data_IF_401695762693
#
_entry.id   IF_401695762693
#
_cell.length_a   1.000
_cell.length_b   1.000
_cell.length_c   1.000
_cell.angle_alpha   90.00
_cell.angle_beta   90.00
_cell.angle_gamma   90.00
#
_symmetry.space_group_name_H-M   'P 1'
#
loop_
_entity.id
_entity.type
_entity.pdbx_description
1 polymer ?
#
# COMPACT_ATOMS: atom_id res chain seq x y z
N UNK A 1 20.73 20.57 21.44
CA UNK A 1 19.96 20.00 21.53
C UNK A 1 18.41 19.67 21.67
N UNK A 2 18.00 21.10 22.39
CA UNK A 2 16.51 21.06 23.17
C UNK A 2 15.90 22.06 22.24
N UNK A 3 16.36 23.27 21.79
CA UNK A 3 16.20 23.78 20.72
C UNK A 3 15.28 23.36 19.18
N UNK A 4 16.27 22.73 18.84
CA UNK A 4 16.41 21.97 17.56
C UNK A 4 15.01 20.62 17.53
N UNK A 5 14.70 19.92 19.10
CA UNK A 5 13.76 19.46 19.68
C UNK A 5 12.42 19.88 19.25
N UNK A 6 12.60 21.24 19.94
CA UNK A 6 11.13 22.58 20.01
C UNK A 6 10.81 22.64 18.44
N UNK A 7 11.40 22.82 17.81
CA UNK A 7 11.45 23.24 16.32
C UNK A 7 10.80 22.21 15.12
N UNK A 8 11.40 21.06 15.72
CA UNK A 8 10.95 19.66 15.00
C UNK A 8 9.63 19.35 15.37
N UNK A 9 9.12 19.35 16.67
CA UNK A 9 7.96 19.72 17.06
C UNK A 9 7.05 20.15 16.76
N UNK A 10 7.10 21.40 15.96
CA UNK A 10 6.09 22.43 15.41
C UNK A 10 5.87 21.73 14.13
N UNK A 11 6.59 21.14 13.13
CA UNK A 11 6.30 21.34 11.75
C UNK A 11 5.94 19.74 11.49
N UNK A 12 5.59 18.71 12.41
CA UNK A 12 5.10 17.49 12.44
C UNK A 12 3.69 17.70 11.76
N UNK A 13 2.95 18.19 13.09
CA UNK A 13 1.99 19.02 13.42
C UNK A 13 1.05 20.01 11.86
N UNK A 14 2.30 20.44 11.62
CA UNK A 14 1.75 21.31 10.02
C UNK A 14 1.98 20.12 9.05
N UNK A 15 2.48 18.57 9.01
CA UNK A 15 2.52 17.77 7.95
C UNK A 15 0.81 17.07 8.08
N UNK A 16 0.83 17.10 9.37
CA UNK A 16 -0.77 15.96 9.73
C UNK A 16 -1.44 17.16 9.54
N UNK A 17 -2.10 17.93 9.79
CA UNK A 17 -2.99 19.15 9.22
C UNK A 17 -2.78 18.90 7.70
N UNK A 18 -1.83 19.51 6.80
CA UNK A 18 -2.23 19.16 5.78
C UNK A 18 -2.67 17.79 4.96
N UNK A 19 -1.89 16.52 5.44
CA UNK A 19 -2.53 15.72 5.35
C UNK A 19 -4.01 15.49 5.03
N UNK A 20 -4.21 15.66 6.88
CA UNK A 20 -5.90 15.24 6.87
C UNK A 20 -6.92 16.18 5.38
N UNK A 21 -6.16 17.41 5.75
CA UNK A 21 -6.94 18.65 4.56
C UNK A 21 -6.81 17.64 3.18
N UNK A 22 -5.56 17.80 2.77
CA UNK A 22 -6.01 16.37 1.17
C UNK A 22 -6.27 15.51 1.38
N UNK A 23 -6.32 15.02 2.12
CA UNK A 23 -6.97 13.28 2.26
C UNK A 23 -8.47 13.64 2.61
N UNK A 24 -9.06 14.72 3.36
CA UNK A 24 -10.67 14.95 2.67
C UNK A 24 -11.07 15.59 1.91
N UNK A 25 -10.22 16.71 1.10
CA UNK A 25 -10.59 17.59 0.42
C UNK A 25 -11.81 16.70 -1.29
N UNK A 26 -10.83 15.67 -1.54
CA UNK A 26 -11.96 14.51 -2.40
C UNK A 26 -13.12 14.73 -1.89
N UNK A 27 -13.53 13.91 -0.53
CA UNK A 27 -14.54 13.53 -0.13
C UNK A 27 -15.09 14.76 0.27
N UNK A 28 -15.29 16.14 0.79
CA UNK A 28 -15.62 17.58 0.29
C UNK A 28 -16.37 18.10 -1.06
N UNK A 29 -15.06 17.88 -1.74
CA UNK A 29 -15.75 17.85 -3.32
C UNK A 29 -16.85 17.11 -3.58
N UNK A 30 -16.50 15.74 -3.44
CA UNK A 30 -17.54 15.11 -4.26
C UNK A 30 -19.16 14.80 -3.52
N UNK A 31 -19.45 15.38 -1.97
CA UNK A 31 -20.44 15.29 -1.65
C UNK A 31 -21.18 16.54 -1.38
N UNK A 32 -20.43 17.92 -2.53
CA UNK A 32 -20.95 19.49 -2.99
C UNK A 32 -21.38 18.94 -4.65
N UNK A 33 -20.95 17.79 -5.17
CA UNK A 33 -20.91 17.54 -7.05
C UNK A 33 -21.64 16.36 -6.89
N UNK A 34 -21.88 15.92 -5.92
CA UNK A 34 -22.81 14.31 -6.41
C UNK A 34 -23.60 14.28 -5.08
N UNK A 35 -24.44 13.71 -5.23
CA UNK A 35 -25.60 12.79 -4.44
C UNK A 35 -25.16 11.63 -4.05
N UNK A 36 -23.89 10.82 -4.87
CA UNK A 36 -23.59 9.82 -4.40
C UNK A 36 -22.87 9.37 -3.51
N UNK A 37 -23.24 8.63 -2.31
CA UNK A 37 -22.75 8.27 -1.00
C UNK A 37 -20.98 7.40 -1.28
N UNK A 38 -21.27 6.36 -2.33
CA UNK A 38 -19.82 5.48 -2.35
C UNK A 38 -19.08 5.29 -3.64
N UNK A 39 -17.87 5.75 -3.07
CA UNK A 39 -16.47 6.21 -4.20
C UNK A 39 -16.31 4.76 -4.91
N UNK A 40 -16.23 5.11 -6.54
CA UNK A 40 -16.14 3.85 -7.49
C UNK A 40 -16.95 3.04 -6.69
N UNK A 41 -16.63 2.11 -7.90
CA UNK A 41 -17.70 0.78 -8.46
C UNK A 41 -17.06 -0.51 -7.08
N UNK A 42 -15.94 0.09 -6.86
CA UNK A 42 -15.44 -0.90 -5.84
C UNK A 42 -15.98 -0.69 -4.20
N UNK A 43 -16.75 0.30 -4.01
CA UNK A 43 -17.68 0.67 -2.84
C UNK A 43 -18.99 -0.35 -2.97
N UNK A 44 -19.25 -0.18 -4.19
CA UNK A 44 -20.72 -0.58 -4.32
C UNK A 44 -20.30 -2.65 -4.37
N UNK A 45 -19.45 -2.79 -4.17
CA UNK A 45 -19.08 -4.79 -4.14
C UNK A 45 -18.46 -4.77 -2.91
N UNK A 46 -17.63 -3.89 -2.15
CA UNK A 46 -18.06 -4.26 -0.85
C UNK A 46 -19.25 -4.03 0.36
N UNK A 47 -19.92 -2.73 0.02
CA UNK A 47 -21.26 -3.09 0.40
C UNK A 47 -21.75 -4.49 0.32
N UNK A 48 -21.51 -5.34 -1.06
CA UNK A 48 -22.43 -6.25 -1.48
C UNK A 48 -21.48 -7.86 -0.51
N UNK A 49 -20.46 -7.51 -0.64
CA UNK A 49 -19.62 -8.27 0.27
C UNK A 49 -19.48 -8.42 1.46
N UNK A 50 -20.44 -7.19 2.22
CA UNK A 50 -20.73 -7.00 3.45
C UNK A 50 -21.98 -7.79 4.26
N UNK A 51 -22.93 -7.68 3.10
CA UNK A 51 -24.09 -7.89 3.24
C UNK A 51 -24.47 -9.35 3.14
N UNK A 52 -23.23 -9.96 2.20
CA UNK A 52 -23.10 -11.47 2.11
C UNK A 52 -22.66 -12.77 3.76
N UNK A 53 -23.10 -13.32 3.34
CA UNK A 53 -22.46 -14.09 4.53
C UNK A 53 -21.37 -15.01 4.21
N UNK A 54 -20.56 -14.89 5.33
CA UNK A 54 -18.83 -15.21 4.66
C UNK A 54 -18.63 -16.85 4.33
N UNK A 55 -20.00 -17.42 4.50
CA UNK A 55 -19.81 -19.17 4.10
C UNK A 55 -20.73 -19.37 2.63
N UNK A 56 -20.73 -18.17 1.90
CA UNK A 56 -21.27 -18.13 0.74
C UNK A 56 -19.73 -17.83 -0.56
N UNK A 57 -19.27 -19.10 -1.08
CA UNK A 57 -18.66 -19.38 -1.92
C UNK A 57 -18.64 -18.10 -3.23
N UNK A 58 -20.10 -18.15 -3.71
CA UNK A 58 -20.39 -17.60 -5.33
C UNK A 58 -21.67 -17.11 -4.54
N UNK A 59 -21.61 -15.45 -5.54
CA UNK A 59 -22.53 -14.48 -5.22
C UNK A 59 -24.07 -15.07 -5.53
N UNK A 60 -24.98 -15.12 -4.87
CA UNK A 60 -26.45 -15.36 -5.32
C UNK A 60 -26.97 -14.95 -6.16
N UNK A 61 -26.65 -13.83 -6.69
CA UNK A 61 -27.11 -12.69 -8.10
C UNK A 61 -26.51 -12.95 -9.16
N UNK A 62 -24.84 -13.49 -8.83
CA UNK A 62 -23.92 -13.40 -9.84
C UNK A 62 -23.24 -14.89 -9.71
N UNK A 63 -24.29 -16.18 -10.14
CA UNK A 63 -23.34 -17.04 -9.34
C UNK A 63 -22.23 -17.48 -10.05
N UNK A 64 -21.75 -16.68 -11.59
CA UNK A 64 -19.99 -16.98 -12.16
C UNK A 64 -19.37 -16.11 -11.73
N UNK A 65 -19.49 -15.31 -10.75
CA UNK A 65 -18.80 -14.85 -9.41
C UNK A 65 -18.14 -15.07 -8.08
N UNK A 66 -17.19 -15.53 -8.32
CA UNK A 66 -16.67 -16.50 -6.74
C UNK A 66 -16.29 -14.69 -5.93
N UNK A 67 -16.54 -15.31 -4.93
CA UNK A 67 -16.69 -14.08 -3.56
C UNK A 67 -15.08 -14.67 -2.92
N UNK A 68 -14.58 -13.45 -3.15
CA UNK A 68 -12.87 -13.86 -2.26
C UNK A 68 -13.02 -13.07 -1.24
N UNK A 69 -13.63 -13.52 -0.03
CA UNK A 69 -13.04 -12.59 1.24
C UNK A 69 -11.50 -12.13 1.96
N UNK A 70 -11.13 -10.89 1.80
CA UNK A 70 -9.94 -10.57 2.63
C UNK A 70 -9.78 -9.94 3.66
N UNK A 71 -9.03 -9.86 4.62
CA UNK A 71 -8.89 -9.42 5.97
C UNK A 71 -9.43 -7.95 5.89
N UNK A 72 -9.19 -7.02 4.70
CA UNK A 72 -9.93 -6.02 4.63
C UNK A 72 -11.86 -6.42 4.66
N UNK A 73 -12.37 -7.00 4.26
CA UNK A 73 -14.27 -7.44 4.46
C UNK A 73 -13.97 -7.96 5.79
N UNK A 74 -13.14 -8.62 6.69
CA UNK A 74 -13.62 -9.27 7.62
C UNK A 74 -13.37 -7.59 8.50
N UNK A 75 -12.64 -6.93 8.62
CA UNK A 75 -12.58 -5.08 9.24
C UNK A 75 -13.53 -4.86 8.94
N UNK A 76 -14.48 -4.57 7.61
CA UNK A 76 -15.26 -4.15 7.37
C UNK A 76 -16.96 -4.66 8.06
N UNK A 77 -17.45 -5.45 7.55
CA UNK A 77 -17.76 -6.73 8.67
C UNK A 77 -17.89 -6.57 9.98
N UNK A 78 -16.71 -6.69 10.73
CA UNK A 78 -17.08 -6.52 12.48
C UNK A 78 -17.25 -5.00 12.69
N UNK A 79 -16.95 -4.19 11.94
CA UNK A 79 -16.51 -2.82 12.14
C UNK A 79 -18.74 -2.65 11.49
N UNK A 80 -19.02 -3.14 10.71
CA UNK A 80 -20.49 -3.01 10.47
C UNK A 80 -21.53 -3.43 11.67
N UNK A 81 -20.97 -4.36 12.66
CA UNK A 81 -21.95 -5.06 13.56
C UNK A 81 -21.95 -3.48 14.78
N UNK A 82 -21.36 -2.41 14.74
CA UNK A 82 -21.43 -0.86 15.76
C UNK A 82 -21.44 -0.09 14.88
N UNK A 83 -21.66 0.42 13.68
CA UNK A 83 -21.63 1.47 13.32
C UNK A 83 -21.99 1.38 11.55
N UNK A 84 -22.76 2.35 11.07
CA UNK A 84 -23.35 1.97 9.71
C UNK A 84 -22.17 1.77 8.70
N UNK A 85 -22.21 0.94 7.18
CA UNK A 85 -21.45 0.65 6.79
C UNK A 85 -20.81 2.07 5.69
N UNK A 86 -21.78 2.67 5.74
CA UNK A 86 -22.00 4.22 4.68
C UNK A 86 -20.69 4.63 4.96
N UNK A 87 -20.71 4.74 6.49
CA UNK A 87 -19.68 5.88 7.48
C UNK A 87 -18.61 5.39 7.36
N UNK A 88 -18.27 3.65 7.58
CA UNK A 88 -16.70 3.19 7.62
C UNK A 88 -16.34 3.28 6.48
N UNK A 89 -16.85 2.93 5.22
CA UNK A 89 -16.57 3.01 4.12
C UNK A 89 -15.51 4.48 3.75
N UNK A 90 -15.98 5.37 3.67
CA UNK A 90 -15.67 7.04 3.47
C UNK A 90 -14.55 6.92 4.33
N UNK A 91 -14.40 6.43 5.62
CA UNK A 91 -13.23 7.14 6.48
C UNK A 91 -12.12 6.04 6.97
N UNK A 92 -12.70 4.93 6.70
CA UNK A 92 -11.41 3.81 6.85
C UNK A 92 -10.04 4.19 5.67
N UNK A 93 -10.27 4.50 4.60
CA UNK A 93 -9.44 4.60 3.38
C UNK A 93 -8.46 6.10 3.68
N UNK A 94 -9.37 7.08 4.59
CA UNK A 94 -8.61 8.08 5.01
C UNK A 94 -7.91 7.62 6.36
N UNK A 95 -8.29 7.02 7.28
CA UNK A 95 -7.57 6.63 8.23
C UNK A 95 -6.68 5.72 8.13
N UNK A 96 -6.58 4.88 6.89
CA UNK A 96 -5.15 4.34 6.52
C UNK A 96 -4.29 5.37 5.91
N UNK A 97 -4.93 6.26 5.19
CA UNK A 97 -3.72 6.91 4.58
C UNK A 97 -3.07 8.00 5.52
N UNK A 98 -3.64 8.51 6.68
CA UNK A 98 -2.62 8.79 7.52
C UNK A 98 -2.11 7.96 8.35
N UNK A 99 -2.32 6.63 8.36
CA UNK A 99 -1.89 5.69 8.84
C UNK A 99 -0.42 5.53 8.26
N UNK A 100 -0.29 5.35 6.79
CA UNK A 100 0.61 5.74 6.36
C UNK A 100 1.89 6.73 5.73
N UNK A 101 1.02 7.70 5.71
CA UNK A 101 2.24 8.91 5.85
C UNK A 101 2.38 9.42 7.27
N UNK A 102 2.14 9.12 8.38
CA UNK A 102 2.38 9.28 9.79
C UNK A 102 3.28 8.03 10.14
N UNK A 103 3.40 7.14 9.58
CA UNK A 103 4.58 6.07 9.82
C UNK A 103 5.69 6.22 8.91
N UNK A 104 5.58 6.49 7.51
CA UNK A 104 6.46 6.91 6.86
C UNK A 104 7.38 8.26 7.01
N UNK A 105 6.80 9.29 7.62
CA UNK A 105 7.15 10.49 8.44
C UNK A 105 8.27 9.75 9.54
N UNK A 106 7.74 8.71 10.23
CA UNK A 106 8.41 8.99 11.67
C UNK A 106 9.72 7.61 11.27
N UNK A 107 9.67 6.86 9.83
CA UNK A 107 10.64 6.07 9.15
C UNK A 107 11.68 6.91 8.57
N UNK A 108 11.25 7.77 7.96
CA UNK A 108 12.07 9.01 7.65
C UNK A 108 13.11 9.46 8.24
N UNK A 109 12.33 9.93 9.51
CA UNK A 109 13.20 10.56 10.73
C UNK A 109 14.30 9.88 11.45
N UNK A 110 13.65 8.34 11.68
CA UNK A 110 14.63 7.23 11.86
C UNK A 110 15.32 7.22 11.08
N UNK A 111 15.56 7.22 9.75
CA UNK A 111 16.81 7.45 9.01
C UNK A 111 18.10 8.53 8.67
N UNK A 112 17.59 9.59 9.90
CA UNK A 112 18.00 10.40 10.00
C UNK A 112 18.29 11.66 8.76
N UNK A 113 17.16 11.15 8.23
CA UNK A 113 16.88 12.17 6.75
C UNK A 113 16.63 13.90 7.69
N UNK A 114 17.52 14.72 6.75
CA UNK A 114 17.32 16.42 7.49
C UNK A 114 15.88 16.87 6.93
N UNK A 115 15.63 17.81 7.58
CA UNK A 115 14.56 18.35 8.34
C UNK A 115 13.53 18.87 6.98
N UNK A 116 14.46 19.63 5.91
CA UNK A 116 14.00 20.32 5.38
C UNK A 116 13.78 19.34 3.22
N UNK A 117 14.77 17.92 3.72
CA UNK A 117 14.21 16.86 2.96
C UNK A 117 13.01 16.14 3.29
N UNK A 118 12.52 16.15 4.60
CA UNK A 118 11.71 14.63 4.85
C UNK A 118 10.40 16.02 4.65
N UNK A 119 10.71 17.06 4.57
CA UNK A 119 9.15 17.88 4.67
C UNK A 119 8.84 18.04 3.27
N UNK A 120 9.89 18.05 2.62
CA UNK A 120 9.36 18.40 0.64
C UNK A 120 8.87 16.82 0.37
N UNK A 121 9.82 15.65 0.77
CA UNK A 121 9.52 14.08 0.79
C UNK A 121 7.86 14.13 0.72
N UNK A 122 7.59 14.79 2.49
CA UNK A 122 6.23 14.40 2.75
C UNK A 122 4.97 15.02 2.10
N UNK A 123 5.56 16.39 1.82
CA UNK A 123 4.57 16.98 0.80
C UNK A 123 4.50 16.51 -0.58
N UNK A 124 5.19 16.26 -1.16
CA UNK A 124 4.94 15.09 -2.55
C UNK A 124 4.31 14.44 -2.58
N UNK A 125 4.46 13.13 -1.37
CA UNK A 125 3.93 12.05 -1.00
C UNK A 125 2.18 12.48 -0.95
N UNK A 126 1.98 12.94 0.03
CA UNK A 126 0.34 13.82 0.05
C UNK A 126 -0.06 14.66 -0.95
N UNK A 127 0.23 14.86 -1.96
CA UNK A 127 -0.13 15.81 -2.78
C UNK A 127 0.12 14.74 -4.92
N UNK A 128 0.84 13.21 -3.82
CA UNK A 128 0.76 12.63 -5.32
C UNK A 128 -0.86 12.03 -5.86
N UNK A 129 -0.81 12.19 -6.97
CA UNK A 129 -2.13 11.29 -7.22
C UNK A 129 -2.31 9.76 -7.13
N UNK A 130 -1.54 8.96 -6.94
CA UNK A 130 -1.62 7.78 -6.50
C UNK A 130 -1.95 8.02 -4.74
N UNK A 131 -1.08 8.81 -3.79
CA UNK A 131 -1.89 8.57 -2.55
C UNK A 131 -3.21 9.55 -2.28
N UNK A 132 -3.34 10.60 -3.29
CA UNK A 132 -5.22 11.19 -3.27
C UNK A 132 -6.29 9.94 -3.69
N UNK A 133 -5.42 9.09 -4.73
CA UNK A 133 -6.89 8.33 -5.02
C UNK A 133 -6.33 6.78 -4.18
N UNK A 134 -5.64 6.30 -3.83
CA UNK A 134 -5.78 4.84 -3.02
C UNK A 134 -6.53 5.58 -1.92
N UNK A 135 -6.58 6.50 -1.03
CA UNK A 135 -6.88 6.53 -0.11
C UNK A 135 -8.09 7.68 0.07
N UNK A 136 -8.66 7.58 -1.13
CA UNK A 136 -10.18 8.38 -1.41
C UNK A 136 -11.25 6.99 -2.11
N UNK A 137 -10.71 6.15 -2.88
CA UNK A 137 -11.48 4.47 -3.20
C UNK A 137 -11.32 3.91 -2.16
N UNK A 138 -12.30 3.03 -1.61
CA UNK A 138 -12.26 2.01 -1.09
C UNK A 138 -11.79 1.18 -0.82
N UNK A 139 -10.36 0.41 -0.67
CA UNK A 139 -10.32 -0.69 -1.57
C UNK A 139 -9.28 -1.16 -0.12
N UNK A 140 -9.12 -2.61 -0.17
CA UNK A 140 -8.23 -3.33 0.48
C UNK A 140 -6.50 -3.13 0.52
N UNK A 141 -6.30 -2.27 -0.39
CA UNK A 141 -5.09 -1.63 -1.63
C UNK A 141 -4.63 -0.51 0.31
N UNK A 142 -5.28 0.44 0.13
CA UNK A 142 -5.24 1.13 1.18
C UNK A 142 -4.60 0.76 2.44
N UNK A 143 -5.19 -0.16 3.08
CA UNK A 143 -4.76 -0.71 3.91
C UNK A 143 -3.71 -1.73 3.87
N UNK A 144 -3.46 -2.54 2.80
CA UNK A 144 -2.10 -2.94 2.81
C UNK A 144 -1.03 -2.35 2.68
N UNK A 145 -0.70 -0.73 2.18
CA UNK A 145 0.06 -0.03 2.11
C UNK A 145 -0.03 0.85 3.66
N UNK A 146 -1.14 1.01 4.34
CA UNK A 146 -0.64 1.35 5.85
C UNK A 146 0.34 0.10 6.55
N UNK A 147 -0.14 -1.21 6.65
CA UNK A 147 0.24 -2.00 7.34
C UNK A 147 1.74 -2.20 6.86
N UNK A 148 2.03 -1.98 5.43
CA UNK A 148 3.14 -2.19 5.16
C UNK A 148 4.50 -1.06 5.48
N UNK A 149 4.02 0.11 5.55
CA UNK A 149 4.59 0.76 6.08
C UNK A 149 4.63 1.08 8.15
N UNK A 150 3.79 0.88 8.74
CA UNK A 150 3.41 0.28 9.91
C UNK A 150 4.93 -1.01 10.05
N UNK A 151 4.87 -1.80 9.40
CA UNK A 151 6.00 -3.07 9.52
C UNK A 151 7.33 -1.95 9.29
N UNK A 152 7.21 -1.10 8.35
CA UNK A 152 8.60 -0.61 7.96
C UNK A 152 9.24 -0.06 9.24
N UNK A 153 8.54 0.77 9.58
CA UNK A 153 8.57 1.70 10.67
C UNK A 153 8.98 1.28 11.51
N UNK A 154 7.93 -0.09 11.94
CA UNK A 154 8.80 -1.18 13.46
C UNK A 154 10.30 -1.90 13.03
N UNK A 155 10.24 -2.52 11.63
CA UNK A 155 11.17 -2.98 11.25
C UNK A 155 12.90 -2.59 11.50
N UNK A 156 12.63 -0.79 11.39
CA UNK A 156 13.69 0.17 11.15
C UNK A 156 14.16 0.08 12.62
N UNK A 157 13.13 -0.27 14.09
CA UNK A 157 13.07 0.15 15.31
C UNK A 157 14.76 -0.39 15.54
N UNK A 158 14.83 0.04 16.80
CA UNK A 158 16.00 -0.44 17.90
C UNK A 158 15.92 -1.34 18.55
N UNK A 159 14.45 -1.26 18.80
CA UNK A 159 13.58 -2.54 20.46
C UNK A 159 13.48 -3.49 19.55
N UNK A 160 13.88 -4.71 19.99
CA UNK A 160 13.16 -5.98 19.50
C UNK A 160 12.08 -6.31 19.83
N UNK A 161 10.93 -6.14 20.60
CA UNK A 161 9.57 -5.98 20.48
C UNK A 161 9.25 -5.53 19.07
N UNK A 162 9.40 -4.52 18.75
CA UNK A 162 9.24 -3.77 17.55
C UNK A 162 9.24 -4.23 16.67
N UNK A 163 10.57 -5.03 16.14
CA UNK A 163 11.11 -5.70 15.19
C UNK A 163 9.89 -7.09 14.99
N UNK A 164 9.43 -7.50 16.43
CA UNK A 164 9.07 -8.69 16.48
C UNK A 164 7.56 -8.22 15.86
N UNK A 165 6.66 -7.04 16.19
CA UNK A 165 5.57 -6.62 16.17
C UNK A 165 5.41 -6.19 14.93
N UNK A 166 6.58 -5.79 13.65
CA UNK A 166 6.71 -5.43 12.50
C UNK A 166 6.72 -6.76 11.77
N UNK A 167 7.04 -7.48 12.19
CA UNK A 167 7.28 -9.03 11.19
C UNK A 167 5.85 -9.72 11.56
N UNK A 168 4.91 -9.38 12.43
CA UNK A 168 3.92 -9.88 12.67
C UNK A 168 2.60 -9.05 11.97
N UNK A 169 2.87 -7.94 11.59
CA UNK A 169 2.51 -7.11 11.09
C UNK A 169 2.37 -7.86 9.36
N UNK A 170 3.70 -7.35 8.83
CA UNK A 170 4.16 -7.58 7.92
C UNK A 170 3.40 -9.36 7.20
N UNK A 171 3.68 -10.51 8.14
CA UNK A 171 3.01 -11.85 8.29
C UNK A 171 1.19 -11.32 7.66
N UNK A 172 0.82 -10.20 7.64
CA UNK A 172 -0.67 -10.31 7.63
C UNK A 172 -1.22 -9.93 6.25
N UNK A 173 0.16 -9.24 5.76
CA UNK A 173 0.11 -8.91 4.32
C UNK A 173 -0.26 -10.02 3.29
N UNK A 174 0.41 -10.73 3.29
CA UNK A 174 0.01 -11.89 2.82
C UNK A 174 -1.64 -12.83 1.96
N UNK A 175 -2.38 -12.41 2.98
CA UNK A 175 -3.84 -12.81 3.31
C UNK A 175 -4.78 -12.32 2.28
N UNK A 176 -3.90 -10.84 1.55
CA UNK A 176 -4.43 -9.85 0.59
C UNK A 176 -4.55 -10.30 -0.80
N UNK A 177 -3.35 -11.70 -1.15
CA UNK A 177 -3.43 -11.86 -2.58
C UNK A 177 -2.08 -12.01 -2.70
N UNK A 178 -1.79 -12.69 -4.15
CA UNK A 178 -0.35 -13.29 -4.57
C UNK A 178 0.43 -12.07 -5.14
N UNK A 179 0.17 -10.93 -5.30
CA UNK A 179 0.89 -9.99 -5.53
C UNK A 179 1.24 -9.08 -4.43
N UNK A 180 0.46 -9.38 -3.45
CA UNK A 180 1.49 -8.23 -2.24
C UNK A 180 2.17 -9.19 -1.21
N UNK A 181 2.13 -10.70 -1.73
CA UNK A 181 2.97 -11.55 -1.30
C UNK A 181 4.42 -11.82 -1.69
N UNK A 182 4.46 -11.44 -3.14
CA UNK A 182 4.87 -11.15 -3.95
C UNK A 182 6.40 -9.63 -3.64
N UNK A 183 5.01 -8.72 -3.71
CA UNK A 183 5.79 -7.71 -2.84
C UNK A 183 6.65 -7.57 -1.62
N UNK A 184 6.01 -8.15 -0.37
CA UNK A 184 6.53 -8.57 0.95
C UNK A 184 7.81 -9.01 0.74
N UNK A 185 7.94 -10.05 -0.22
CA UNK A 185 9.23 -10.92 -0.14
C UNK A 185 10.13 -9.96 -1.13
N UNK A 186 10.06 -9.79 -1.96
CA UNK A 186 10.54 -8.51 -3.06
C UNK A 186 11.41 -7.15 -1.89
N UNK A 187 10.75 -7.28 -1.00
CA UNK A 187 11.23 -5.89 0.57
C UNK A 187 12.08 -6.24 1.29
N UNK A 188 11.45 -8.23 1.82
CA UNK A 188 12.28 -8.22 2.78
C UNK A 188 13.81 -8.73 2.10
N UNK A 189 13.69 -9.49 0.72
CA UNK A 189 15.10 -9.66 0.27
C UNK A 189 15.89 -8.57 0.02
N UNK A 190 15.55 -7.45 -0.21
CA UNK A 190 16.08 -6.02 -0.35
C UNK A 190 16.78 -5.69 0.94
N UNK A 191 15.66 -5.83 2.28
CA UNK A 191 16.26 -5.63 3.52
C UNK A 191 17.43 -6.04 4.06
N UNK A 192 17.10 -7.64 3.91
CA UNK A 192 18.36 -9.02 4.06
C UNK A 192 19.61 -8.76 3.77
N UNK A 193 19.68 -8.01 2.40
CA UNK A 193 20.62 -7.51 1.47
C UNK A 193 21.46 -6.10 1.92
N UNK A 194 20.71 -5.11 2.26
CA UNK A 194 20.96 -4.18 2.78
C UNK A 194 21.56 -4.40 4.50
N UNK A 195 21.16 -4.64 4.94
CA UNK A 195 21.13 -4.79 6.67
C UNK A 195 21.95 -6.09 7.12
N UNK A 196 22.11 -6.91 5.99
CA UNK A 196 22.66 -8.28 6.75
C UNK A 196 22.73 -8.99 7.86
N UNK A 197 21.09 -8.78 8.55
CA UNK A 197 20.93 -8.69 10.20
C UNK A 197 20.23 -10.76 10.07
N UNK A 198 21.12 -11.54 10.67
CA UNK A 198 20.02 -12.75 10.62
C UNK A 198 18.42 -12.87 11.15
N UNK A 199 18.08 -12.08 11.94
CA UNK A 199 16.70 -12.29 12.11
C UNK A 199 15.71 -11.47 10.57
N UNK A 200 16.37 -11.22 9.99
CA UNK A 200 15.40 -10.62 8.33
C UNK A 200 15.36 -11.83 8.08
N UNK A 201 16.29 -13.33 8.28
CA UNK A 201 16.46 -14.22 7.47
C UNK A 201 15.35 -15.20 8.17
N UNK A 202 15.04 -15.13 9.42
CA UNK A 202 13.72 -16.21 10.13
C UNK A 202 12.69 -15.14 9.48
N UNK A 203 12.23 -13.74 9.54
CA UNK A 203 11.35 -13.26 9.03
C UNK A 203 11.06 -13.59 7.46
N UNK A 204 12.08 -13.50 6.47
CA UNK A 204 11.74 -14.44 5.02
C UNK A 204 11.25 -15.58 5.16
N UNK A 205 12.39 -16.26 6.01
CA UNK A 205 11.94 -18.09 6.41
C UNK A 205 10.58 -18.49 6.35
N UNK A 206 9.79 -17.37 7.37
CA UNK A 206 8.66 -17.16 8.38
C UNK A 206 7.51 -16.85 6.95
N UNK A 207 7.77 -15.84 5.92
CA UNK A 207 6.84 -15.39 5.38
C UNK A 207 7.24 -16.30 4.59
N UNK A 208 7.82 -17.06 3.41
CA UNK A 208 8.74 -17.82 2.30
C UNK A 208 7.05 -19.29 2.95
N UNK A 209 7.27 -19.34 4.19
CA UNK A 209 7.12 -20.32 4.43
C UNK A 209 5.16 -20.19 5.01
N UNK A 210 4.27 -18.95 5.31
CA UNK A 210 3.42 -18.59 4.99
C UNK A 210 2.57 -18.75 3.59
N UNK A 211 3.60 -18.21 2.92
CA UNK A 211 3.20 -18.40 1.25
C UNK A 211 2.99 -19.45 0.71
N UNK A 212 4.12 -20.88 1.12
CA UNK A 212 3.80 -22.20 0.85
C UNK A 212 2.66 -22.18 1.56
N UNK A 213 2.64 -22.46 2.48
CA UNK A 213 0.94 -22.85 2.95
C UNK A 213 -0.72 -22.01 2.44
N UNK A 214 -0.57 -20.87 2.21
CA UNK A 214 -0.94 -20.29 1.87
C UNK A 214 -1.27 -20.55 -0.08
N UNK A 215 -0.55 -20.77 -0.65
CA UNK A 215 -0.10 -21.50 -1.81
C UNK A 215 -0.90 -22.68 -1.84
N UNK A 216 -0.39 -23.34 -0.95
CA UNK A 216 -0.96 -24.89 -0.81
C UNK A 216 -2.21 -24.94 -0.15
N UNK A 217 -3.36 -23.96 0.07
CA UNK A 217 -4.83 -23.65 0.38
C UNK A 217 -5.44 -23.21 -0.69
N UNK A 218 -5.08 -21.98 -1.46
CA UNK A 218 -5.82 -21.31 -1.88
C UNK A 218 -5.28 -21.26 -3.51
N UNK A 219 -3.98 -21.60 -4.12
CA UNK A 219 -3.55 -21.78 -5.43
C UNK A 219 -4.68 -22.39 -6.51
N UNK A 220 -4.94 -23.81 -6.18
CA UNK A 220 -6.00 -23.82 -7.15
C UNK A 220 -7.17 -23.07 -7.59
N UNK A 221 -8.19 -22.68 -6.36
CA UNK A 221 -9.13 -21.41 -6.18
C UNK A 221 -8.70 -20.34 -7.30
N UNK A 222 -7.52 -19.85 -7.25
CA UNK A 222 -6.93 -18.34 -8.05
C UNK A 222 -6.96 -18.71 -9.20
N UNK A 223 -6.09 -19.72 -9.70
CA UNK A 223 -5.83 -20.05 -10.76
C UNK A 223 -6.96 -20.47 -11.98
N UNK A 224 -8.19 -21.08 -11.52
CA UNK A 224 -9.45 -21.14 -12.45
C UNK A 224 -10.22 -20.02 -12.33
N UNK A 225 -10.50 -19.12 -11.63
CA UNK A 225 -11.54 -18.10 -11.95
C UNK A 225 -11.08 -16.42 -12.38
N UNK A 226 -9.61 -16.18 -12.75
CA UNK A 226 -9.22 -15.20 -12.96
C UNK A 226 -8.99 -16.09 -14.48
N UNK A 227 -9.39 -15.93 -15.35
CA UNK A 227 -9.48 -16.21 -17.05
C UNK A 227 -9.02 -14.41 -17.61
N UNK A 228 -7.66 -14.04 -17.71
CA UNK A 228 -7.43 -12.84 -18.36
C UNK A 228 -8.14 -12.90 -19.03
N UNK A 229 -9.41 -11.75 -18.92
CA UNK A 229 -9.63 -10.57 -20.09
C UNK A 229 -8.09 -9.94 -20.53
N UNK A 230 -8.27 -10.32 -21.96
CA UNK A 230 -6.72 -9.97 -22.84
C UNK A 230 -7.33 -8.43 -23.48
N UNK A 231 -7.25 -7.84 -22.09
CA UNK A 231 -7.29 -6.48 -22.85
C UNK A 231 -6.05 -6.42 -23.91
N UNK A 232 -6.08 -5.01 -24.34
CA UNK A 232 -4.61 -4.79 -25.18
C UNK A 232 -3.98 -3.98 -24.42
N UNK A 233 -2.72 -4.83 -23.97
CA UNK A 233 -2.15 -4.47 -22.84
C UNK A 233 -1.78 -3.22 -22.81
N UNK A 234 -1.40 -2.72 -24.42
CA UNK A 234 -0.90 -1.36 -24.17
C UNK A 234 -1.76 -0.55 -23.95
N UNK A 235 -2.68 -0.64 -24.21
CA UNK A 235 -4.10 0.67 -24.18
C UNK A 235 -4.12 0.97 -22.53
N UNK A 236 -4.31 -0.57 -22.07
CA UNK A 236 -4.52 0.02 -20.37
C UNK A 236 -3.26 0.28 -19.59
N UNK A 237 -1.82 0.18 -19.90
CA UNK A 237 -0.58 0.08 -19.51
C UNK A 237 0.06 1.38 -19.36
N UNK A 238 -0.69 2.91 -20.24
CA UNK A 238 -0.26 4.22 -20.50
C UNK A 238 -1.52 4.65 -20.01
N UNK A 239 -2.13 5.30 -18.42
CA UNK A 239 -3.01 5.73 -17.86
C UNK A 239 -2.35 7.44 -18.14
N UNK A 240 -2.78 8.54 -19.01
CA UNK A 240 -2.51 9.69 -19.27
C UNK A 240 -1.80 10.54 -17.96
N UNK A 241 -2.16 10.31 -16.52
CA UNK A 241 -2.22 11.51 -15.60
C UNK A 241 -2.33 10.67 -14.20
N UNK A 242 -1.86 9.13 -13.97
CA UNK A 242 -2.38 8.69 -12.53
C UNK A 242 -3.66 7.80 -12.76
N UNK A 243 -4.44 6.76 -13.75
CA UNK A 243 -5.57 6.47 -13.46
C UNK A 243 -5.46 5.37 -12.87
N UNK A 244 -6.48 4.81 -12.72
CA UNK A 244 -6.79 3.60 -11.76
C UNK A 244 -5.81 2.10 -12.58
N UNK A 245 -5.55 2.17 -13.64
CA UNK A 245 -4.85 1.02 -14.57
C UNK A 245 -3.74 1.95 -15.43
N UNK A 246 -2.27 1.71 -15.11
CA UNK A 246 -1.32 1.92 -15.83
C UNK A 246 -0.35 2.83 -15.25
N UNK A 247 0.94 2.68 -16.11
CA UNK A 247 2.02 3.71 -15.51
C UNK A 247 1.71 4.88 -15.59
N UNK A 248 1.67 6.09 -14.76
CA UNK A 248 1.89 7.29 -15.59
C UNK A 248 2.86 7.72 -16.28
N UNK A 249 3.33 8.47 -17.07
CA UNK A 249 4.47 9.41 -17.79
C UNK A 249 5.44 9.92 -16.19
N UNK A 250 4.42 10.49 -15.09
CA UNK A 250 5.49 11.03 -14.26
C UNK A 250 6.33 9.87 -12.81
N UNK A 251 5.38 8.68 -13.14
CA UNK A 251 6.39 7.48 -12.63
C UNK A 251 7.61 7.25 -13.19
N UNK A 252 7.43 7.16 -14.40
CA UNK A 252 8.61 6.98 -15.49
C UNK A 252 9.77 8.15 -15.37
N UNK A 253 9.50 9.56 -15.26
CA UNK A 253 10.10 10.45 -14.94
C UNK A 253 10.58 10.34 -13.39
N UNK A 254 10.47 9.96 -12.55
CA UNK A 254 10.59 9.75 -11.29
C UNK A 254 11.54 8.43 -10.95
N UNK A 255 11.44 7.79 -11.54
CA UNK A 255 12.18 6.33 -11.73
C UNK A 255 13.29 6.79 -12.49
N UNK A 256 13.71 7.49 -13.58
CA UNK A 256 14.73 7.72 -14.41
C UNK A 256 15.55 8.76 -13.55
N UNK A 257 15.20 9.79 -12.77
CA UNK A 257 15.95 10.37 -12.17
C UNK A 257 16.38 9.68 -10.88
N UNK A 258 15.27 8.88 -9.67
CA UNK A 258 15.51 8.57 -8.68
C UNK A 258 17.31 7.36 -8.98
N UNK A 259 16.71 6.59 -10.25
CA UNK A 259 17.94 5.78 -10.75
C UNK A 259 19.22 6.24 -10.49
N UNK A 260 19.06 7.56 -11.42
CA UNK A 260 20.39 8.16 -11.71
C UNK A 260 21.01 8.78 -10.33
N UNK A 261 20.02 9.10 -9.64
CA UNK A 261 20.41 10.00 -8.36
C UNK A 261 21.17 8.59 -7.63
N UNK A 262 20.71 7.64 -7.44
CA UNK A 262 20.99 6.16 -6.57
C UNK A 262 21.75 5.74 -7.36
N UNK A 263 22.67 6.04 -8.66
CA UNK A 263 23.88 5.25 -9.46
C UNK A 263 24.96 5.70 -8.44
N UNK A 264 24.96 6.59 -7.72
CA UNK A 264 26.63 7.45 -7.15
C UNK A 264 26.56 5.59 -6.01
N UNK A 265 25.66 5.01 -5.61
CA UNK A 265 25.76 4.33 -5.03
C UNK A 265 25.39 2.64 -5.24
N UNK A 266 25.63 2.72 -6.72
CA UNK A 266 25.07 1.48 -7.73
C UNK A 266 25.64 0.21 -6.72
N UNK A 267 26.72 -0.26 -6.48
CA UNK A 267 27.34 -1.71 -5.39
C UNK A 267 26.66 -1.56 -4.23
N UNK A 268 25.97 -0.95 -4.00
CA UNK A 268 25.01 -1.18 -2.36
C UNK A 268 23.35 -1.24 -2.57
N UNK A 269 23.25 -1.05 -3.80
CA UNK A 269 21.70 -1.05 -4.27
C UNK A 269 21.29 -1.81 -5.24
N UNK A 270 22.42 -2.58 -6.11
CA UNK A 270 22.00 -3.53 -7.14
C UNK A 270 20.75 -4.59 -6.62
N UNK A 271 20.44 -5.26 -5.47
CA UNK A 271 19.44 -5.75 -5.27
C UNK A 271 17.75 -5.18 -5.29
N UNK A 272 18.25 -3.29 -4.94
CA UNK A 272 17.03 -2.79 -5.28
C UNK A 272 16.33 -2.51 -6.62
N UNK A 273 18.11 -2.28 -7.60
CA UNK A 273 17.40 -2.38 -8.86
C UNK A 273 16.40 -3.31 -9.18
N UNK A 274 17.25 -4.75 -9.45
CA UNK A 274 16.91 -6.08 -9.61
C UNK A 274 15.45 -5.94 -9.14
N UNK A 275 14.77 -5.19 -8.13
CA UNK A 275 13.55 -5.62 -7.29
C UNK A 275 12.38 -4.46 -8.34
N UNK A 276 13.18 -3.10 -8.50
CA UNK A 276 12.63 -2.77 -9.29
C UNK A 276 11.95 -3.18 -10.82
N UNK A 277 13.20 -3.76 -11.30
CA UNK A 277 13.03 -4.21 -12.68
C UNK A 277 11.61 -5.43 -12.16
N UNK A 278 11.63 -6.25 -11.54
CA UNK A 278 10.52 -7.38 -11.26
C UNK A 278 9.81 -7.21 -10.85
N UNK A 279 9.25 -5.49 -10.24
CA UNK A 279 8.13 -4.82 -9.20
C UNK A 279 7.48 -4.42 -10.90
N UNK A 280 8.26 -3.26 -12.11
CA UNK A 280 7.87 -2.85 -13.17
C UNK A 280 7.16 -4.20 -14.05
N UNK A 281 7.68 -5.19 -14.01
CA UNK A 281 6.76 -6.23 -14.55
C UNK A 281 6.26 -6.45 -14.38
N UNK A 282 5.73 -6.40 -13.24
CA UNK A 282 4.64 -6.85 -12.43
C UNK A 282 3.57 -6.15 -12.69
N UNK A 283 3.61 -4.71 -11.87
CA UNK A 283 2.97 -3.48 -12.30
C UNK A 283 2.17 -3.22 -13.79
N UNK A 284 2.30 -3.52 -14.43
CA UNK A 284 2.03 -3.67 -15.86
C UNK A 284 0.51 -4.85 -15.74
N UNK A 285 0.38 -5.43 -14.52
CA UNK A 285 -0.66 -6.18 -14.23
C UNK A 285 -1.07 -6.25 -12.84
N UNK A 286 -0.68 -4.99 -11.78
CA UNK A 286 -1.29 -4.74 -10.62
C UNK A 286 -1.42 -3.17 -10.02
N UNK A 287 -1.96 -3.00 -10.05
CA UNK A 287 -1.84 -1.33 -9.37
C UNK A 287 -0.75 -1.66 -7.49
N UNK A 288 -1.29 -1.79 -7.46
CA UNK A 288 -0.60 -1.64 -6.50
C UNK A 288 0.80 -1.60 -6.21
N UNK A 289 1.70 -2.57 -7.21
CA UNK A 289 3.08 -2.09 -7.56
C UNK A 289 3.47 -0.77 -8.39
N UNK A 290 2.67 -0.07 -8.94
CA UNK A 290 2.64 1.12 -9.61
C UNK A 290 3.09 1.65 -7.62
N UNK A 291 2.75 2.07 -6.60
CA UNK A 291 2.33 3.06 -5.54
C UNK A 291 3.37 2.51 -5.22
N UNK A 292 4.46 1.53 -4.93
CA UNK A 292 5.81 1.25 -4.36
C UNK A 292 6.89 2.10 -5.37
N UNK A 293 6.44 1.27 -6.15
CA UNK A 293 7.70 1.55 -7.51
C UNK A 293 8.29 3.15 -7.59
N UNK A 294 6.96 4.22 -7.43
CA UNK A 294 6.94 5.62 -7.05
C UNK A 294 7.58 5.86 -5.78
N UNK A 295 7.46 5.24 -4.53
CA UNK A 295 7.92 5.16 -3.71
C UNK A 295 9.21 5.46 -3.24
N UNK A 296 9.93 4.08 -4.05
CA UNK A 296 11.28 3.61 -4.55
C UNK A 296 11.80 4.70 -5.41
N UNK A 297 11.08 4.74 -6.45
CA UNK A 297 12.19 6.13 -7.11
C UNK A 297 12.42 7.30 -6.48
N UNK A 298 11.32 7.70 -5.21
CA UNK A 298 11.35 9.05 -4.74
C UNK A 298 12.36 8.78 -3.69
N UNK A 299 13.22 7.39 -3.60
CA UNK A 299 14.34 7.43 -2.46
C UNK A 299 15.58 8.11 -3.17
#
# INVERSE_FOLDING_TARGET
MTELLSYVKKRWWVIFVISILCLILPYILRYYIHELPMAGEQSYDLARYVELHSDTERDPLLPSRSVTFTPYHYLLKGINYFFPFEFFQQWLPLIFGLITIVSMFFLMKQIQMDDTTLVCIAIIMIFAPVTVFTFFIPDYTGMVIALFSVALFLLNGKRYLSWIIGLLVLSFIPFFGIYEVVFCLGWLIVLFMYERKKPLLIGATLLIGGITLLLLWKGPIYLVNHSPVVGSFFKESISDFGGRIGISAFMYVLAILGFFYAWKQKKKLYPLYGMCIVWFVIAGHHPLVYMFFSLVGAY
#
